data_IF_099504621312
#
_entry.id   IF_099504621312
#
_cell.length_a   1.000
_cell.length_b   1.000
_cell.length_c   1.000
_cell.angle_alpha   90.00
_cell.angle_beta   90.00
_cell.angle_gamma   90.00
#
_symmetry.space_group_name_H-M   'P 1'
#
loop_
_entity.id
_entity.type
_entity.pdbx_description
1 polymer ?
#
# COMPACT_ATOMS: atom_id res chain seq x y z
N UNK A 1 24.19 -27.74 52.73
CA UNK A 1 22.95 -27.19 52.39
C UNK A 1 23.27 -25.91 51.80
N UNK A 2 23.23 -25.99 50.34
CA UNK A 2 23.53 -25.11 49.01
C UNK A 2 22.44 -24.38 48.28
N UNK A 3 21.91 -23.61 48.39
CA UNK A 3 20.33 -23.10 48.04
C UNK A 3 21.38 -22.68 46.53
N UNK A 4 20.76 -23.25 45.47
CA UNK A 4 20.53 -22.91 43.80
C UNK A 4 19.56 -21.65 43.67
N UNK A 5 20.44 -20.50 43.53
CA UNK A 5 19.55 -19.27 43.19
C UNK A 5 19.57 -18.83 41.53
N UNK A 6 18.43 -19.40 41.23
CA UNK A 6 17.94 -19.53 40.02
C UNK A 6 17.79 -17.83 39.26
N UNK A 7 18.52 -17.79 38.23
CA UNK A 7 18.87 -16.49 37.68
C UNK A 7 17.37 -16.26 37.01
N UNK A 8 16.31 -15.43 37.69
CA UNK A 8 15.34 -14.81 36.33
C UNK A 8 15.46 -13.81 35.12
N UNK A 9 15.86 -14.21 34.22
CA UNK A 9 16.00 -13.68 33.14
C UNK A 9 15.38 -12.54 32.96
N UNK A 10 15.56 -11.04 32.92
CA UNK A 10 14.57 -10.01 32.79
C UNK A 10 13.52 -10.33 31.46
N UNK A 11 12.44 -10.34 31.77
CA UNK A 11 11.09 -10.35 30.54
C UNK A 11 11.61 -9.53 29.53
N UNK A 12 12.10 -9.80 28.61
CA UNK A 12 12.14 -8.90 27.00
C UNK A 12 10.39 -8.32 26.91
N UNK A 13 10.83 -6.85 26.99
CA UNK A 13 9.79 -5.83 26.85
C UNK A 13 9.48 -6.20 25.29
N UNK A 14 8.57 -7.07 24.53
CA UNK A 14 8.15 -7.07 23.93
C UNK A 14 7.35 -5.80 23.27
N UNK A 15 8.61 -5.33 22.31
CA UNK A 15 8.43 -4.04 21.33
C UNK A 15 7.41 -4.46 21.05
N UNK A 16 5.99 -3.48 21.03
CA UNK A 16 4.95 -3.37 20.25
C UNK A 16 5.15 -3.07 18.49
N UNK A 17 5.84 -4.27 17.52
CA UNK A 17 5.80 -3.35 16.78
C UNK A 17 4.10 -2.74 15.86
N UNK A 18 4.43 -1.22 15.84
CA UNK A 18 3.39 -1.04 15.28
C UNK A 18 3.56 -1.33 13.91
N UNK A 19 2.65 -1.85 13.04
CA UNK A 19 2.78 -2.47 11.58
C UNK A 19 2.28 -0.88 11.10
N UNK A 20 3.15 -1.01 9.96
CA UNK A 20 2.82 0.41 8.77
C UNK A 20 1.90 -0.15 7.81
N UNK A 21 0.32 0.81 8.17
CA UNK A 21 -0.78 0.83 7.22
C UNK A 21 -0.76 1.13 5.66
N UNK A 22 -0.47 0.99 4.37
CA UNK A 22 -0.57 1.67 3.67
C UNK A 22 -1.72 1.21 2.90
N UNK A 23 -2.45 2.31 2.44
CA UNK A 23 -3.48 2.02 1.41
C UNK A 23 -3.42 2.19 -0.35
N UNK A 24 -3.88 1.79 -0.92
CA UNK A 24 -3.89 1.82 -2.41
C UNK A 24 -5.30 2.37 -3.07
N UNK A 25 -5.41 3.40 -3.85
CA UNK A 25 -6.18 3.99 -3.66
C UNK A 25 -6.63 4.71 -5.42
N UNK A 26 -7.67 4.01 -5.93
CA UNK A 26 -8.06 4.67 -7.22
C UNK A 26 -9.26 4.65 -7.42
N UNK A 27 -10.15 4.84 -8.39
CA UNK A 27 -11.91 5.29 -8.74
C UNK A 27 -12.53 4.14 -8.30
N UNK A 28 -12.20 2.93 -8.96
CA UNK A 28 -13.81 2.14 -9.04
C UNK A 28 -13.15 1.06 -7.93
N UNK A 29 -12.08 0.81 -7.41
CA UNK A 29 -11.39 -0.34 -6.69
C UNK A 29 -11.90 -2.03 -6.78
N UNK A 30 -11.84 -2.04 -8.74
CA UNK A 30 -12.22 -3.12 -9.01
C UNK A 30 -10.69 -3.57 -10.04
N UNK A 31 -9.76 -2.33 -10.45
CA UNK A 31 -8.81 -2.85 -11.04
C UNK A 31 -7.15 -2.90 -10.62
N UNK A 32 -7.09 -1.39 -10.74
CA UNK A 32 -5.53 -1.16 -10.24
C UNK A 32 -5.36 -1.50 -8.98
N UNK A 33 -6.11 -0.45 -8.13
CA UNK A 33 -5.81 -0.99 -6.46
C UNK A 33 -6.11 -1.73 -6.27
N UNK A 34 -6.87 -2.87 -6.49
CA UNK A 34 -6.78 -4.84 -5.98
C UNK A 34 -5.43 -5.16 -6.59
N UNK A 35 -5.37 -5.00 -7.78
CA UNK A 35 -4.08 -5.22 -8.36
C UNK A 35 -2.77 -4.79 -7.52
N UNK A 36 -2.63 -3.74 -7.08
CA UNK A 36 -1.77 -3.18 -6.56
C UNK A 36 -1.24 -3.97 -5.06
N UNK A 37 -2.53 -3.87 -4.59
CA UNK A 37 -2.96 -4.55 -2.87
C UNK A 37 -2.42 -6.15 -3.50
N UNK A 38 -2.70 -6.74 -4.21
CA UNK A 38 -2.20 -8.01 -4.35
C UNK A 38 -0.95 -7.87 -4.45
N UNK A 39 -0.26 -7.68 -5.47
CA UNK A 39 1.27 -7.70 -5.76
C UNK A 39 1.74 -6.98 -4.93
N UNK A 40 2.11 -6.06 -3.94
CA UNK A 40 2.16 -5.91 -2.87
C UNK A 40 2.36 -6.40 -1.56
N UNK A 41 1.35 -7.32 -1.53
CA UNK A 41 0.99 -7.89 -0.19
C UNK A 41 1.62 -9.16 -0.22
N UNK A 42 2.37 -9.83 -1.99
CA UNK A 42 3.01 -11.09 -2.19
C UNK A 42 4.36 -10.46 -1.92
N UNK A 43 4.92 -9.15 -2.50
CA UNK A 43 6.16 -8.59 -2.11
C UNK A 43 6.54 -8.81 -0.94
N UNK A 44 5.65 -7.78 0.08
CA UNK A 44 6.09 -8.13 1.61
C UNK A 44 6.35 -9.34 2.25
N UNK A 45 5.29 -10.51 1.87
CA UNK A 45 5.69 -12.16 2.22
C UNK A 45 7.00 -12.55 1.73
N UNK A 46 7.12 -12.02 0.44
CA UNK A 46 8.67 -12.59 -0.27
C UNK A 46 10.19 -11.93 0.96
N UNK A 47 9.70 -11.18 1.38
CA UNK A 47 10.29 -10.10 2.14
C UNK A 47 10.71 -10.32 3.82
N UNK A 48 9.76 -11.07 4.08
CA UNK A 48 9.15 -11.34 5.33
C UNK A 48 8.89 -10.18 6.50
N UNK A 49 7.95 -9.74 5.92
CA UNK A 49 7.32 -8.21 6.33
C UNK A 49 5.64 -8.34 6.51
N UNK A 50 5.20 -9.13 6.32
CA UNK A 50 3.86 -8.85 6.26
C UNK A 50 3.37 -8.81 7.73
N UNK A 51 3.96 -8.89 8.55
CA UNK A 51 3.26 -8.82 9.82
C UNK A 51 3.82 -7.08 10.22
N UNK A 52 4.53 -6.64 9.38
CA UNK A 52 5.13 -5.01 9.70
C UNK A 52 4.57 -4.45 8.97
N UNK A 53 4.07 -4.73 7.82
CA UNK A 53 3.64 -3.46 6.82
C UNK A 53 1.59 -4.26 6.10
N UNK A 54 1.11 -3.43 6.44
CA UNK A 54 -0.51 -4.30 6.38
C UNK A 54 -0.72 -3.42 5.04
N UNK A 55 -1.20 -3.71 4.12
CA UNK A 55 -2.00 -3.28 2.66
C UNK A 55 -3.22 -3.87 2.33
N UNK A 56 -4.08 -2.05 2.10
CA UNK A 56 -5.19 -2.91 1.63
C UNK A 56 -5.84 -1.59 0.31
N UNK A 57 -6.73 -1.83 -0.32
CA UNK A 57 -7.31 -1.17 -1.41
C UNK A 57 -8.81 -0.56 -0.98
N UNK A 58 -8.63 0.45 -1.15
CA UNK A 58 -10.18 1.11 -1.63
C UNK A 58 -10.34 2.46 -2.78
N UNK A 59 -11.51 2.39 -3.48
CA UNK A 59 -11.95 3.66 -4.57
C UNK A 59 -12.86 4.96 -4.08
N UNK A 60 -11.99 5.59 -4.80
CA UNK A 60 -12.54 6.92 -4.24
C UNK A 60 -14.45 6.93 -4.67
N UNK A 61 -14.71 6.33 -5.47
CA UNK A 61 -15.97 6.58 -6.32
C UNK A 61 -16.39 4.73 -6.48
N UNK A 62 -15.97 3.75 -5.57
CA UNK A 62 -16.20 2.48 -5.60
C UNK A 62 -17.69 2.25 -5.21
N UNK A 63 -18.32 1.09 -6.44
CA UNK A 63 -19.63 0.73 -5.83
C UNK A 63 -19.39 -0.55 -4.91
N UNK A 64 -20.07 0.06 -4.00
CA UNK A 64 -19.57 -1.54 -2.86
C UNK A 64 -20.03 -2.92 -3.14
N UNK A 65 -19.38 -3.80 -2.85
CA UNK A 65 -19.54 -5.20 -2.97
C UNK A 65 -19.01 -5.92 -4.72
N UNK A 66 -19.00 -5.11 -5.50
CA UNK A 66 -18.13 -5.14 -6.95
C UNK A 66 -17.50 -6.01 -7.39
N UNK A 67 -17.38 -6.75 -8.17
CA UNK A 67 -16.51 -8.03 -7.82
C UNK A 67 -14.89 -7.01 -9.10
N UNK A 68 -13.72 -7.50 -8.45
CA UNK A 68 -12.91 -7.14 -9.43
C UNK A 68 -13.06 -7.75 -10.91
N UNK A 69 -11.93 -7.32 -11.62
CA UNK A 69 -11.88 -6.92 -13.02
C UNK A 69 -11.76 -8.14 -13.16
N UNK A 70 -12.34 -9.22 -14.13
CA UNK A 70 -11.57 -10.33 -14.72
C UNK A 70 -10.22 -10.57 -15.29
N UNK A 71 -10.09 -9.89 -15.99
CA UNK A 71 -8.85 -9.12 -16.41
C UNK A 71 -7.56 -8.60 -15.58
N UNK A 72 -8.08 -8.14 -14.59
CA UNK A 72 -7.16 -7.82 -13.29
C UNK A 72 -6.61 -9.44 -12.53
N UNK A 73 -7.77 -10.47 -12.63
CA UNK A 73 -7.25 -11.43 -11.75
C UNK A 73 -6.57 -12.18 -12.74
N UNK A 74 -6.76 -12.39 -14.12
CA UNK A 74 -6.01 -13.00 -15.17
C UNK A 74 -4.54 -12.72 -14.79
N UNK A 75 -3.87 -11.39 -15.14
CA UNK A 75 -2.95 -10.71 -15.03
C UNK A 75 -2.21 -10.93 -13.99
N UNK A 76 -2.79 -10.76 -12.88
CA UNK A 76 -2.01 -11.20 -11.48
C UNK A 76 -1.95 -12.48 -11.42
N UNK A 77 -2.71 -13.47 -11.98
CA UNK A 77 -2.32 -15.25 -12.05
C UNK A 77 -0.90 -15.62 -12.88
N UNK A 78 -0.98 -14.67 -13.87
CA UNK A 78 0.38 -15.15 -14.16
C UNK A 78 1.49 -14.82 -13.65
N UNK A 79 1.45 -14.22 -12.43
CA UNK A 79 2.55 -13.54 -11.69
C UNK A 79 2.54 -14.33 -10.40
N UNK A 80 1.79 -15.44 -10.37
CA UNK A 80 1.25 -15.75 -8.74
C UNK A 80 0.70 -14.94 -7.74
N UNK A 81 -0.04 -14.04 -8.21
CA UNK A 81 -1.50 -13.26 -7.15
C UNK A 81 -2.44 -13.55 -7.70
N UNK A 82 -3.11 -13.84 -6.91
CA UNK A 82 -4.65 -14.05 -6.61
C UNK A 82 -5.31 -13.54 -6.00
N UNK A 83 -6.30 -12.41 -6.32
CA UNK A 83 -7.09 -11.53 -6.31
C UNK A 83 -8.44 -11.85 -6.63
N UNK A 84 -9.27 -12.89 -6.89
CA UNK A 84 -10.18 -13.04 -7.09
C UNK A 84 -11.26 -13.07 -6.47
N UNK A 85 -10.87 -13.52 -4.90
CA UNK A 85 -11.51 -12.72 -3.80
C UNK A 85 -11.96 -11.56 -3.34
N UNK A 86 -11.14 -10.58 -3.90
CA UNK A 86 -11.19 -9.16 -3.95
C UNK A 86 -13.03 -8.75 -4.00
N UNK A 87 -13.20 -7.65 -3.51
CA UNK A 87 -14.86 -7.07 -3.91
C UNK A 87 -14.34 -5.61 -3.51
N UNK A 88 -14.85 -4.68 -4.34
CA UNK A 88 -14.62 -3.55 -4.20
C UNK A 88 -15.20 -2.47 -3.11
N UNK A 89 -14.65 -1.86 -2.32
CA UNK A 89 -15.28 -0.93 -1.04
C UNK A 89 -14.59 0.58 -1.60
N UNK A 90 -15.39 1.25 -1.15
CA UNK A 90 -15.66 3.10 -1.21
C UNK A 90 -14.66 3.38 0.41
N UNK A 91 -13.80 4.32 -0.09
CA UNK A 91 -13.32 4.75 0.90
C UNK A 91 -13.94 5.64 1.90
N UNK A 92 -13.90 5.69 2.98
CA UNK A 92 -14.83 6.22 4.42
C UNK A 92 -13.74 7.97 4.85
N UNK A 93 -14.83 8.83 5.03
CA UNK A 93 -13.61 9.94 5.58
C UNK A 93 -13.30 9.59 7.04
N UNK A 94 -13.92 8.66 7.92
CA UNK A 94 -13.30 8.20 8.75
C UNK A 94 -12.59 7.32 9.17
N UNK A 95 -11.83 6.45 7.89
CA UNK A 95 -10.25 5.88 7.72
C UNK A 95 -9.50 7.15 7.26
N UNK A 96 -9.55 7.65 6.83
CA UNK A 96 -8.41 8.64 6.41
C UNK A 96 -7.24 9.37 7.35
N UNK A 97 -7.85 8.78 8.57
CA UNK A 97 -7.05 8.77 9.59
C UNK A 97 -5.73 7.63 9.89
N UNK A 98 -6.80 6.35 9.37
CA UNK A 98 -6.12 5.03 9.74
C UNK A 98 -4.60 4.93 9.49
N UNK A 99 -4.51 5.07 8.32
CA UNK A 99 -3.63 5.12 6.63
C UNK A 99 -1.80 5.51 7.45
N UNK A 100 -1.10 5.27 7.42
CA UNK A 100 0.39 5.68 7.50
C UNK A 100 0.63 6.55 6.35
N UNK A 101 0.24 5.76 5.27
CA UNK A 101 0.54 6.06 3.78
C UNK A 101 -0.47 5.55 2.34
N UNK A 102 -0.76 6.21 2.01
CA UNK A 102 -1.85 6.51 1.06
C UNK A 102 -0.82 6.09 -0.72
N UNK A 103 -1.36 5.08 -1.51
CA UNK A 103 -0.65 4.79 -2.99
C UNK A 103 -1.48 5.31 -3.95
N UNK A 104 -1.51 6.57 -4.20
CA UNK A 104 -2.64 6.63 -5.23
C UNK A 104 -2.44 6.44 -7.04
N UNK A 105 -3.69 5.68 -7.38
CA UNK A 105 -3.43 5.26 -9.15
C UNK A 105 -2.90 6.47 -9.83
N UNK A 106 -3.21 7.71 -9.51
CA UNK A 106 -2.84 9.21 -10.24
C UNK A 106 -2.68 10.25 -9.27
N UNK A 107 -1.93 11.29 -10.37
CA UNK A 107 -2.23 12.45 -9.75
C UNK A 107 -3.66 13.27 -8.81
N UNK A 108 -4.95 12.12 -9.81
CA UNK A 108 -5.54 13.01 -9.78
C UNK A 108 -6.74 12.57 -8.23
N UNK A 109 -6.00 11.49 -8.27
CA UNK A 109 -6.63 10.73 -7.05
C UNK A 109 -6.18 10.92 -5.45
N UNK A 110 -4.54 11.40 -5.73
CA UNK A 110 -4.07 12.25 -4.96
C UNK A 110 -4.17 13.53 -4.34
N UNK A 111 -4.87 14.29 -5.53
CA UNK A 111 -5.48 15.64 -5.34
C UNK A 111 -6.59 15.91 -4.22
N UNK A 112 -7.53 14.26 -4.58
CA UNK A 112 -8.78 14.33 -4.21
C UNK A 112 -8.50 13.99 -2.50
N UNK A 113 -7.44 12.98 -2.46
CA UNK A 113 -7.14 12.55 -1.05
C UNK A 113 -7.04 13.88 -0.29
N UNK A 114 -5.81 14.75 -0.48
CA UNK A 114 -5.60 16.05 0.00
C UNK A 114 -6.15 17.12 0.35
N UNK A 115 -7.29 17.28 -0.44
CA UNK A 115 -8.38 17.73 -0.35
C UNK A 115 -9.39 17.30 0.48
N UNK A 116 -9.36 15.82 0.73
CA UNK A 116 -10.40 15.20 1.96
C UNK A 116 -9.61 15.03 3.34
N UNK A 117 -8.34 16.12 3.15
CA UNK A 117 -7.82 16.43 4.39
C UNK A 117 -6.40 15.16 4.97
N UNK A 118 -5.95 14.58 3.86
CA UNK A 118 -5.14 13.24 4.43
C UNK A 118 -3.90 14.50 3.82
N UNK A 119 -2.72 14.56 4.91
CA UNK A 119 -1.66 15.12 4.64
C UNK A 119 -0.80 14.94 3.16
N UNK A 120 -0.21 15.72 2.96
CA UNK A 120 0.56 15.23 1.55
C UNK A 120 1.82 14.45 1.71
N UNK A 121 2.33 14.70 3.36
CA UNK A 121 3.60 13.59 3.33
C UNK A 121 2.97 12.22 3.83
N UNK A 122 1.93 11.86 3.75
CA UNK A 122 1.63 10.33 3.44
C UNK A 122 0.85 10.26 2.45
N UNK A 123 0.95 10.99 1.42
CA UNK A 123 0.20 10.99 -0.19
C UNK A 123 1.87 10.29 -1.13
N UNK A 124 2.23 9.14 -1.39
CA UNK A 124 2.70 8.89 -2.46
C UNK A 124 2.32 9.03 -3.82
N UNK A 125 3.03 10.05 -4.94
CA UNK A 125 2.42 9.88 -6.35
C UNK A 125 3.34 9.04 -7.30
N UNK A 126 2.91 7.85 -7.94
CA UNK A 126 3.53 7.38 -8.72
C UNK A 126 3.73 8.00 -9.65
N UNK A 127 4.39 7.27 -10.76
CA UNK A 127 4.92 7.65 -11.88
C UNK A 127 3.41 6.95 -12.65
N UNK A 128 2.96 7.66 -13.80
CA UNK A 128 1.80 7.67 -14.84
C UNK A 128 1.83 5.55 -14.50
N UNK A 129 0.56 5.69 -14.09
CA UNK A 129 -0.12 4.23 -14.28
C UNK A 129 -1.49 4.15 -15.19
N UNK A 130 -1.29 3.82 -16.35
CA UNK A 130 -2.76 3.85 -17.60
C UNK A 130 -3.88 2.90 -16.58
N UNK A 131 -4.75 3.80 -16.74
CA UNK A 131 -6.30 2.91 -16.63
C UNK A 131 -6.40 1.62 -17.49
N UNK A 132 -6.88 0.28 -17.45
CA UNK A 132 -6.75 -0.39 -18.29
C UNK A 132 -8.54 -1.00 -17.68
N UNK A 133 -9.42 -0.20 -17.60
CA UNK A 133 -10.84 0.06 -17.23
C UNK A 133 -11.76 -0.93 -18.86
N UNK A 134 -12.12 -1.45 -19.04
CA UNK A 134 -13.00 -1.97 -19.94
C UNK A 134 -11.71 -2.04 -21.17
N UNK A 135 -10.85 -2.71 -21.22
CA UNK A 135 -9.40 -2.78 -21.77
C UNK A 135 -9.25 -4.06 -22.06
N UNK A 136 -8.79 -4.53 -23.30
CA UNK A 136 -7.83 -6.18 -23.34
C UNK A 136 -7.43 -6.97 -22.01
N UNK A 137 -6.96 -7.67 -22.22
CA UNK A 137 -6.19 -8.62 -21.08
C UNK A 137 -4.19 -7.84 -21.39
N UNK A 138 -4.47 -7.43 -22.43
CA UNK A 138 -2.89 -6.74 -22.43
C UNK A 138 -2.30 -5.67 -22.04
N UNK A 139 -3.52 -5.15 -22.04
CA UNK A 139 -3.52 -3.32 -21.31
C UNK A 139 -3.37 -3.68 -19.52
N UNK A 140 -4.07 -5.02 -19.35
CA UNK A 140 -3.87 -5.46 -17.86
C UNK A 140 -2.55 -5.85 -17.69
N UNK A 141 -2.10 -6.30 -18.44
CA UNK A 141 -0.83 -6.86 -18.29
C UNK A 141 0.32 -5.81 -18.26
N UNK A 142 0.26 -5.16 -19.06
CA UNK A 142 0.95 -3.61 -19.39
C UNK A 142 1.02 -3.05 -18.09
N UNK A 143 -0.41 -2.89 -17.38
CA UNK A 143 -0.79 -2.15 -16.12
C UNK A 143 -0.11 -3.02 -14.87
N UNK A 144 -0.26 -4.18 -14.68
CA UNK A 144 0.64 -5.03 -13.69
C UNK A 144 1.76 -5.03 -13.39
N UNK A 145 2.51 -4.72 -14.92
CA UNK A 145 4.02 -4.95 -15.03
C UNK A 145 5.00 -3.49 -14.15
N UNK A 146 3.99 -2.09 -14.98
CA UNK A 146 4.19 -1.21 -14.51
C UNK A 146 3.81 -0.74 -12.91
N UNK A 147 2.78 -1.46 -12.10
CA UNK A 147 2.79 -1.40 -10.53
C UNK A 147 3.57 -2.34 -10.27
N UNK A 148 4.07 -3.19 -10.67
CA UNK A 148 5.64 -4.49 -10.03
C UNK A 148 6.93 -3.01 -10.05
N UNK A 149 6.91 -2.47 -10.61
CA UNK A 149 7.94 -1.73 -11.06
C UNK A 149 7.76 -0.07 -10.43
N UNK A 150 6.61 -0.02 -9.97
CA UNK A 150 5.96 1.00 -8.82
C UNK A 150 6.19 1.03 -7.55
N UNK A 151 5.56 0.07 -7.37
CA UNK A 151 5.63 -0.70 -5.90
C UNK A 151 7.25 -1.01 -5.80
N UNK A 152 7.96 -1.54 -6.44
CA UNK A 152 9.31 -1.90 -5.97
C UNK A 152 10.15 -0.33 -5.49
N UNK A 153 9.82 0.72 -6.51
CA UNK A 153 10.77 2.45 -6.18
C UNK A 153 9.59 2.41 -4.73
N UNK A 154 8.71 2.50 -4.69
CA UNK A 154 7.91 2.88 -3.34
C UNK A 154 8.24 2.15 -2.00
N UNK A 155 8.92 0.74 -2.33
CA UNK A 155 9.23 0.13 -0.81
C UNK A 155 10.79 0.70 -0.91
N UNK A 156 11.48 1.09 -1.73
CA UNK A 156 13.08 0.71 -1.76
C UNK A 156 12.77 2.66 -0.63
N UNK A 157 12.42 3.09 -1.75
CA UNK A 157 12.48 4.42 -1.16
C UNK A 157 11.27 5.04 -0.04
N UNK A 158 10.49 4.30 -0.02
CA UNK A 158 9.60 5.37 1.23
C UNK A 158 9.41 3.98 2.42
N UNK A 159 8.93 2.91 2.11
CA UNK A 159 8.82 1.74 3.21
C UNK A 159 9.77 1.82 4.11
N UNK A 160 10.94 1.29 3.39
CA UNK A 160 12.24 1.10 3.74
C UNK A 160 12.60 1.78 4.69
N UNK A 161 12.43 3.43 4.77
CA UNK A 161 13.00 4.26 5.04
C UNK A 161 12.17 4.95 6.25
N UNK A 162 10.93 4.85 6.28
CA UNK A 162 9.97 4.60 7.66
C UNK A 162 9.80 3.77 8.74
N UNK A 163 10.13 2.55 8.07
CA UNK A 163 10.58 1.37 8.97
C UNK A 163 11.97 1.65 9.77
N UNK A 164 12.84 1.84 9.33
CA UNK A 164 14.04 1.97 9.79
C UNK A 164 14.14 3.45 10.84
N UNK A 165 13.06 4.60 10.12
CA UNK A 165 13.04 5.39 11.32
C UNK A 165 12.07 5.20 12.67
N UNK A 166 11.04 4.05 12.65
CA UNK A 166 10.35 3.95 13.75
C UNK A 166 11.27 3.18 15.08
N UNK A 167 12.40 2.60 14.15
CA UNK A 167 13.55 2.21 15.40
C UNK A 167 14.64 3.58 15.51
N UNK A 168 14.42 4.97 15.60
CA UNK A 168 15.49 5.26 15.57
C UNK A 168 15.14 6.90 16.42
N UNK A 169 13.40 7.31 16.02
CA UNK A 169 12.96 8.25 16.63
C UNK A 169 13.17 9.55 15.99
N UNK A 170 13.56 10.10 14.91
CA UNK A 170 13.46 10.97 13.92
C UNK A 170 12.85 10.74 12.73
N UNK A 171 11.66 12.18 12.58
CA UNK A 171 10.88 12.01 11.11
C UNK A 171 12.01 12.02 10.12
N UNK A 172 10.75 11.51 9.40
CA UNK A 172 11.64 11.34 8.09
C UNK A 172 11.36 12.81 7.23
N UNK A 173 12.73 13.18 5.87
CA UNK A 173 13.01 14.60 5.50
C UNK A 173 11.61 14.59 4.47
N UNK A 174 11.05 15.67 4.41
CA UNK A 174 9.88 16.09 3.33
C UNK A 174 10.51 15.47 1.73
N UNK A 175 9.40 15.38 1.50
CA UNK A 175 9.19 14.45 -0.39
C UNK A 175 10.00 15.46 -0.99
N UNK A 176 10.81 14.71 -2.21
CA UNK A 176 11.43 15.53 -3.08
C UNK A 176 10.73 16.75 -4.26
N UNK A 177 11.37 17.82 -3.80
CA UNK A 177 10.49 18.93 -4.60
C UNK A 177 9.85 18.38 -6.25
N UNK A 178 10.29 17.28 -6.77
CA UNK A 178 9.54 17.49 -8.03
C UNK A 178 7.84 16.55 -8.11
N UNK A 179 7.89 15.91 -6.67
CA UNK A 179 6.42 15.92 -6.42
C UNK A 179 5.55 16.90 -6.34
N UNK A 180 5.33 17.73 -6.40
CA UNK A 180 4.00 18.88 -6.05
C UNK A 180 3.73 19.19 -7.60
N UNK A 181 2.35 18.94 -7.55
CA UNK A 181 1.97 19.96 -8.57
C UNK A 181 1.97 21.34 -8.66
N UNK A 182 1.98 21.95 -9.49
CA UNK A 182 2.32 23.06 -9.85
C UNK A 182 0.87 23.90 -10.16
N UNK A 183 0.78 24.77 -9.21
CA UNK A 183 -0.31 25.74 -8.98
C UNK A 183 -0.71 25.84 -10.89
#
# INVERSE_FOLDING_TARGET
>A
MKGAGGLLSPAGKRRVCTSMKILFVCTGNTCRSPMAEGIFRKMMVERGMEERVLCQSAGLSAVEGAPVSENAVLACREIGVDISDHTARRISGEELSVWDLYFPMSKTHGYILAQAGVPQTKIYIPKYIADPYGAPLEDYRACRDKLVQQLEVFYESYVTRLLVFDNTMSPPPPFPEGSRPRP
#
